data_IF_544684460026
#
_entry.id   IF_544684460026
#
_cell.length_a   1.000
_cell.length_b   1.000
_cell.length_c   1.000
_cell.angle_alpha   90.00
_cell.angle_beta   90.00
_cell.angle_gamma   90.00
#
_symmetry.space_group_name_H-M   'P 1'
#
loop_
_entity.id
_entity.type
_entity.pdbx_description
1 polymer ?
#
# COMPACT_ATOMS: atom_id res chain seq x y z
N UNK A 1 -23.38 0.82 -35.84
CA UNK A 1 -23.48 0.47 -34.33
C UNK A 1 -21.88 1.80 -33.34
N UNK A 2 -22.52 2.83 -33.30
CA UNK A 2 -21.23 3.49 -32.67
C UNK A 2 -20.44 2.36 -32.01
N UNK A 3 -18.97 2.72 -31.79
CA UNK A 3 -18.34 1.63 -31.24
C UNK A 3 -18.63 2.19 -29.48
N UNK A 4 -19.07 1.81 -29.19
CA UNK A 4 -19.44 2.28 -27.10
C UNK A 4 -17.87 1.80 -26.74
N UNK A 5 -17.27 1.01 -26.93
CA UNK A 5 -15.74 1.28 -26.70
C UNK A 5 -14.78 2.87 -26.78
N UNK A 6 -15.29 3.27 -27.47
CA UNK A 6 -14.39 4.95 -28.27
C UNK A 6 -15.35 5.93 -27.06
N UNK A 7 -16.46 5.39 -26.73
CA UNK A 7 -16.97 6.87 -25.71
C UNK A 7 -16.48 6.62 -24.47
N UNK A 8 -15.90 7.74 -24.31
CA UNK A 8 -15.03 8.01 -22.99
C UNK A 8 -15.06 9.46 -22.53
N UNK A 9 -14.61 9.53 -20.82
CA UNK A 9 -14.75 10.57 -20.19
C UNK A 9 -13.06 10.89 -19.80
N UNK A 10 -12.83 12.11 -19.95
CA UNK A 10 -11.28 12.26 -19.49
C UNK A 10 -10.46 11.65 -20.23
N UNK A 11 -10.52 11.31 -21.22
CA UNK A 11 -9.61 10.32 -22.60
C UNK A 11 -9.60 8.60 -22.02
N UNK A 12 -10.37 8.42 -20.95
CA UNK A 12 -10.34 6.96 -20.58
C UNK A 12 -11.49 6.39 -21.37
N UNK A 13 -11.74 5.60 -22.40
CA UNK A 13 -12.75 4.60 -22.23
C UNK A 13 -13.73 4.00 -21.85
N UNK A 14 -14.62 3.87 -22.24
CA UNK A 14 -15.88 3.69 -21.01
C UNK A 14 -15.59 2.42 -20.64
N UNK A 15 -15.06 1.07 -21.24
CA UNK A 15 -14.83 -0.17 -20.66
C UNK A 15 -13.62 0.22 -19.56
N UNK A 16 -12.42 0.84 -20.05
CA UNK A 16 -11.51 1.53 -19.29
C UNK A 16 -11.89 1.77 -17.97
N UNK A 17 -12.96 2.74 -18.20
CA UNK A 17 -13.24 3.48 -16.87
C UNK A 17 -14.22 2.40 -16.04
N UNK A 18 -15.06 2.01 -16.20
CA UNK A 18 -15.96 0.91 -15.83
C UNK A 18 -14.87 -0.01 -14.70
N UNK A 19 -13.80 -0.45 -15.75
CA UNK A 19 -12.96 -1.28 -14.81
C UNK A 19 -12.36 -0.90 -13.86
N UNK A 20 -11.65 0.04 -14.46
CA UNK A 20 -11.15 1.37 -13.17
C UNK A 20 -12.02 1.61 -12.11
N UNK A 21 -13.54 1.96 -12.13
CA UNK A 21 -13.91 2.45 -11.12
C UNK A 21 -14.36 0.94 -10.27
N UNK A 22 -14.82 -0.22 -10.67
CA UNK A 22 -14.85 -1.35 -10.19
C UNK A 22 -13.21 -1.81 -9.40
N UNK A 23 -12.23 -1.74 -9.92
CA UNK A 23 -11.17 -2.12 -9.39
C UNK A 23 -10.64 -1.28 -8.19
N UNK A 24 -10.99 0.34 -7.95
CA UNK A 24 -10.65 1.22 -7.26
C UNK A 24 -11.83 0.52 -6.44
N UNK A 25 -12.80 0.42 -6.38
CA UNK A 25 -13.98 0.17 -5.24
C UNK A 25 -13.76 -0.86 -4.50
N UNK A 26 -13.57 -2.11 -5.31
CA UNK A 26 -13.21 -3.69 -4.79
C UNK A 26 -11.78 -3.04 -4.21
N UNK A 27 -10.57 -2.79 -4.58
CA UNK A 27 -9.55 -2.81 -3.86
C UNK A 27 -9.69 -2.05 -3.01
N UNK A 28 -10.14 -1.09 -2.84
CA UNK A 28 -10.65 0.12 -1.33
C UNK A 28 -10.84 -0.76 -0.43
N UNK A 29 -11.96 -1.74 -0.85
CA UNK A 29 -12.96 -2.07 0.32
C UNK A 29 -12.24 -3.57 0.55
N UNK A 30 -11.23 -4.44 -0.09
CA UNK A 30 -11.08 -5.25 0.22
C UNK A 30 -9.11 -4.93 0.92
N UNK A 31 -8.22 -4.92 0.26
CA UNK A 31 -6.77 -4.88 0.40
C UNK A 31 -6.60 -3.75 1.59
N UNK A 32 -7.54 -2.34 1.17
CA UNK A 32 -7.11 -1.25 2.30
C UNK A 32 -7.30 -1.64 3.50
N UNK A 33 -8.67 -2.49 3.66
CA UNK A 33 -8.87 -2.98 5.32
C UNK A 33 -8.23 -3.88 5.48
N UNK A 34 -7.31 -4.53 4.73
CA UNK A 34 -6.72 -5.66 5.03
C UNK A 34 -5.21 -5.11 5.76
N UNK A 35 -4.60 -3.91 5.18
CA UNK A 35 -4.06 -2.93 5.33
C UNK A 35 -4.40 -2.18 6.71
N UNK A 36 -5.15 -1.40 6.56
CA UNK A 36 -5.31 -0.35 7.42
C UNK A 36 -6.09 -0.94 8.88
N UNK A 37 -7.01 -1.74 8.88
CA UNK A 37 -7.55 -2.96 9.67
C UNK A 37 -7.18 -2.75 11.11
N UNK A 38 -5.77 -3.24 11.19
CA UNK A 38 -4.91 -2.76 12.73
C UNK A 38 -5.33 -1.99 13.23
N UNK A 39 -4.73 -0.46 12.49
CA UNK A 39 -5.45 1.24 12.66
C UNK A 39 -6.54 1.32 12.78
N UNK A 40 -7.51 1.20 12.45
CA UNK A 40 -8.74 1.19 12.36
C UNK A 40 -8.91 0.34 13.74
N UNK A 41 -8.80 -0.92 13.94
CA UNK A 41 -9.25 -1.17 15.07
C UNK A 41 -8.73 -0.84 16.43
N UNK A 42 -7.35 -0.42 16.91
CA UNK A 42 -6.53 -0.05 17.76
C UNK A 42 -7.12 1.83 18.10
N UNK A 43 -6.97 2.47 16.77
CA UNK A 43 -7.98 3.74 16.56
C UNK A 43 -9.39 3.57 16.82
N UNK A 44 -10.13 2.84 17.10
CA UNK A 44 -11.68 2.67 17.07
C UNK A 44 -12.23 3.65 17.94
N UNK A 45 -12.26 3.94 18.65
CA UNK A 45 -12.24 5.57 20.11
C UNK A 45 -12.31 6.87 19.15
N UNK A 46 -11.49 6.57 18.10
CA UNK A 46 -11.33 8.64 17.19
C UNK A 46 -12.22 8.47 16.25
N UNK A 47 -12.68 9.72 16.37
CA UNK A 47 -13.33 10.26 15.12
C UNK A 47 -13.08 9.16 13.26
N UNK A 48 -13.96 9.06 13.20
CA UNK A 48 -13.44 8.19 11.40
C UNK A 48 -12.90 9.86 10.46
N UNK A 49 -12.83 10.95 10.35
CA UNK A 49 -12.43 11.93 9.33
C UNK A 49 -10.74 12.11 9.98
N UNK A 50 -10.65 12.19 11.23
CA UNK A 50 -9.62 11.91 11.53
C UNK A 50 -8.08 10.67 11.40
N UNK A 51 -9.14 9.90 11.54
CA UNK A 51 -8.73 8.49 10.44
C UNK A 51 -8.55 8.55 9.00
N UNK A 52 -9.17 9.20 8.07
CA UNK A 52 -8.99 9.42 7.02
C UNK A 52 -8.04 10.05 6.44
N UNK A 53 -8.08 11.13 6.78
CA UNK A 53 -7.61 12.94 7.22
C UNK A 53 -5.76 12.12 6.82
N UNK A 54 -5.56 11.46 7.82
CA UNK A 54 -4.15 10.65 7.93
C UNK A 54 -3.94 9.84 7.08
N UNK A 55 -4.87 8.59 6.44
CA UNK A 55 -4.91 7.95 5.24
C UNK A 55 -4.47 8.43 4.32
N UNK A 56 -5.49 9.87 4.03
CA UNK A 56 -5.64 10.32 2.42
C UNK A 56 -4.43 11.50 2.70
N UNK A 57 -3.33 11.92 3.67
CA UNK A 57 -2.26 12.59 3.55
C UNK A 57 -1.33 11.87 2.76
N UNK A 58 -1.21 10.61 3.40
CA UNK A 58 -0.33 9.54 2.55
C UNK A 58 -0.72 9.31 1.35
N UNK A 59 -2.01 9.40 0.86
CA UNK A 59 -2.30 9.00 -0.71
C UNK A 59 -1.87 10.17 -1.47
N UNK A 60 -2.10 11.17 -1.03
CA UNK A 60 -1.39 12.42 -1.73
C UNK A 60 -0.19 12.71 -1.76
N UNK A 61 0.76 12.72 -0.90
CA UNK A 61 1.96 11.84 -0.72
C UNK A 61 2.58 11.19 -1.59
N UNK A 62 2.28 9.74 -1.81
CA UNK A 62 2.75 8.99 -2.50
C UNK A 62 2.15 9.37 -4.12
N UNK A 63 1.01 9.19 -4.24
CA UNK A 63 0.49 10.50 -5.88
C UNK A 63 1.48 11.16 -6.46
N UNK A 64 1.83 12.61 -5.57
CA UNK A 64 2.30 13.21 -5.68
C UNK A 64 3.85 13.00 -6.07
N UNK A 65 4.47 11.97 -5.36
CA UNK A 65 6.31 11.43 -5.60
C UNK A 65 6.07 10.54 -6.41
N UNK A 66 4.99 10.04 -6.93
CA UNK A 66 4.69 9.09 -7.95
C UNK A 66 5.40 9.92 -9.24
N UNK A 67 4.32 10.85 -9.34
CA UNK A 67 3.80 11.78 -10.31
C UNK A 67 5.52 12.51 -10.42
N UNK A 68 6.03 13.07 -9.53
CA UNK A 68 6.90 14.40 -9.42
C UNK A 68 8.12 13.76 -9.53
N UNK A 69 7.99 12.85 -8.65
CA UNK A 69 9.60 12.04 -8.14
C UNK A 69 9.83 10.91 -8.99
N UNK A 70 8.79 10.42 -10.49
CA UNK A 70 9.35 8.81 -10.96
C UNK A 70 8.29 9.35 -12.30
N UNK A 71 9.00 10.36 -12.45
CA UNK A 71 9.17 10.87 -13.86
C UNK A 71 7.37 10.42 -14.67
N UNK A 72 6.12 10.79 -13.98
CA UNK A 72 5.03 10.42 -14.08
C UNK A 72 4.48 9.27 -14.25
N UNK A 73 4.94 8.30 -13.57
CA UNK A 73 4.91 6.66 -13.28
C UNK A 73 4.25 6.71 -11.71
N UNK A 74 2.89 7.03 -11.34
CA UNK A 74 2.40 6.74 -10.37
C UNK A 74 1.89 5.15 -10.03
N UNK A 75 2.40 4.51 -10.92
CA UNK A 75 2.44 3.07 -10.42
C UNK A 75 3.56 2.31 -10.59
N UNK A 76 4.64 3.24 -9.78
CA UNK A 76 5.89 2.37 -9.90
C UNK A 76 6.54 1.18 -10.02
N UNK A 77 6.66 1.39 -11.43
CA UNK A 77 7.41 0.55 -12.31
C UNK A 77 6.16 -0.54 -12.58
N UNK A 78 5.80 -0.95 -11.11
CA UNK A 78 4.87 -2.04 -11.68
C UNK A 78 3.73 -2.50 -12.77
N UNK A 79 3.42 -1.63 -13.82
CA UNK A 79 3.29 -1.66 -14.93
C UNK A 79 4.06 -1.82 -16.18
N UNK A 80 5.35 -1.36 -16.37
CA UNK A 80 6.01 -1.33 -16.74
C UNK A 80 6.13 -2.64 -18.20
N UNK A 81 5.95 -3.89 -17.17
CA UNK A 81 5.84 -5.10 -18.19
C UNK A 81 4.50 -5.57 -18.35
N UNK A 82 3.49 -5.04 -18.28
CA UNK A 82 2.33 -4.87 -17.97
C UNK A 82 1.93 -3.89 -19.43
N UNK A 83 1.99 -3.94 -20.78
CA UNK A 83 1.96 -2.34 -21.61
C UNK A 83 0.37 -2.24 -21.93
N UNK A 84 -0.45 -1.02 -21.94
CA UNK A 84 -1.66 -0.84 -22.25
C UNK A 84 -2.09 -1.62 -23.59
N UNK A 85 -3.15 -2.55 -23.29
CA UNK A 85 -3.61 -2.76 -24.87
C UNK A 85 -3.95 -2.38 -25.89
N UNK A 86 -3.22 -2.65 -26.69
CA UNK A 86 -3.36 -1.80 -28.12
C UNK A 86 -4.48 -1.41 -28.96
N UNK A 87 -5.86 -2.40 -28.47
CA UNK A 87 -6.93 -2.45 -29.12
C UNK A 87 -7.88 -1.93 -28.10
N UNK A 88 -7.32 -1.26 -26.68
CA UNK A 88 -7.91 -0.92 -25.84
C UNK A 88 -8.51 -1.44 -24.72
N UNK A 89 -9.32 -0.81 -24.24
CA UNK A 89 -9.82 -2.04 -22.52
C UNK A 89 -11.22 -2.38 -23.37
N UNK A 90 -11.40 -3.96 -23.46
CA UNK A 90 -12.56 -3.88 -23.58
C UNK A 90 -13.61 -5.19 -22.46
N UNK A 91 -14.78 -5.45 -22.51
CA UNK A 91 -15.70 -5.64 -21.23
C UNK A 91 -15.07 -6.88 -20.76
N UNK A 92 -14.57 -7.78 -21.62
CA UNK A 92 -14.36 -8.36 -20.47
C UNK A 92 -12.45 -8.00 -19.69
N UNK A 93 -12.18 -7.76 -19.75
CA UNK A 93 -11.05 -6.98 -18.75
C UNK A 93 -11.84 -6.59 -17.60
N UNK A 94 -13.44 -5.75 -17.50
CA UNK A 94 -14.03 -5.59 -16.83
C UNK A 94 -14.66 -6.97 -15.62
N UNK A 95 -14.62 -7.70 -16.10
CA UNK A 95 -14.73 -9.20 -15.16
C UNK A 95 -14.22 -9.23 -14.59
N UNK A 96 -12.71 -9.40 -14.31
CA UNK A 96 -12.18 -9.68 -12.79
C UNK A 96 -12.59 -8.59 -12.00
N UNK A 97 -12.28 -7.57 -12.24
CA UNK A 97 -12.52 -6.54 -10.70
C UNK A 97 -14.40 -6.51 -10.18
N UNK A 98 -15.07 -6.67 -11.41
CA UNK A 98 -16.13 -7.30 -11.45
C UNK A 98 -16.78 -8.36 -9.87
N UNK A 99 -15.60 -9.36 -10.50
CA UNK A 99 -15.64 -10.77 -9.26
C UNK A 99 -15.26 -9.74 -8.05
N UNK A 100 -14.30 -9.79 -8.12
CA UNK A 100 -13.32 -8.98 -7.19
C UNK A 100 -14.41 -8.01 -5.81
N UNK A 101 -15.48 -7.49 -6.76
CA UNK A 101 -16.58 -6.73 -5.69
C UNK A 101 -17.05 -7.63 -5.22
N UNK A 102 -17.71 -8.62 -5.98
CA UNK A 102 -18.35 -9.65 -5.61
C UNK A 102 -18.26 -10.80 -4.33
N UNK A 103 -16.98 -10.92 -4.50
CA UNK A 103 -16.50 -11.72 -3.40
C UNK A 103 -15.93 -10.63 -2.30
N UNK A 104 -15.41 -9.57 -2.33
CA UNK A 104 -15.43 -8.48 -1.13
C UNK A 104 -16.73 -8.41 -0.84
N UNK A 105 -17.94 -8.06 -1.20
CA UNK A 105 -19.25 -7.85 -0.91
C UNK A 105 -19.33 -9.15 0.34
N UNK A 106 -19.03 -10.17 -0.13
CA UNK A 106 -19.63 -11.59 0.88
C UNK A 106 -18.23 -11.42 2.39
N UNK A 107 -16.91 -10.66 2.21
CA UNK A 107 -16.14 -10.56 2.91
C UNK A 107 -15.22 -11.14 2.91
N UNK A 108 -15.12 -12.05 1.87
CA UNK A 108 -13.71 -13.13 0.88
C UNK A 108 -12.77 -12.81 0.70
N UNK A 109 -11.29 -12.78 1.55
CA UNK A 109 -10.44 -12.17 0.91
C UNK A 109 -9.61 -12.75 0.16
N UNK A 110 -9.09 -12.22 -0.97
CA UNK A 110 -8.85 -12.67 -2.37
C UNK A 110 -7.26 -11.73 -3.10
N UNK A 111 -6.92 -12.08 -3.64
CA UNK A 111 -5.76 -11.51 -4.23
C UNK A 111 -6.13 -11.12 -5.52
N UNK A 112 -6.00 -9.94 -5.12
CA UNK A 112 -6.53 -8.92 -6.27
C UNK A 112 -5.34 -8.72 -7.47
N UNK A 113 -4.23 -8.62 -6.95
CA UNK A 113 -3.08 -8.54 -8.25
C UNK A 113 -3.29 -9.68 -9.01
N UNK A 114 -3.44 -10.84 -8.44
CA UNK A 114 -3.74 -12.19 -9.28
C UNK A 114 -5.08 -12.17 -10.28
N UNK A 115 -6.09 -11.63 -9.44
CA UNK A 115 -7.80 -11.49 -10.14
C UNK A 115 -7.46 -10.46 -11.61
N UNK A 116 -6.74 -9.28 -11.11
CA UNK A 116 -7.06 -7.98 -11.70
C UNK A 116 -6.10 -8.16 -12.92
N UNK A 117 -4.35 -8.48 -12.72
CA UNK A 117 -3.36 -8.33 -13.57
C UNK A 117 -3.65 -9.64 -14.38
N UNK A 118 -3.90 -10.84 -14.42
CA UNK A 118 -3.98 -11.93 -14.76
C UNK A 118 -4.89 -11.61 -16.39
N UNK A 119 -6.01 -11.28 -16.36
CA UNK A 119 -6.42 -10.88 -17.95
C UNK A 119 -5.58 -10.19 -18.51
N UNK A 120 -4.75 -8.97 -17.91
CA UNK A 120 -3.64 -8.25 -18.91
C UNK A 120 -2.85 -8.32 -19.26
N UNK A 121 -2.37 -9.50 -18.33
CA UNK A 121 -1.03 -10.36 -18.87
C UNK A 121 -1.61 -11.63 -19.93
N UNK A 122 -2.59 -12.17 -19.66
CA UNK A 122 -3.16 -13.23 -20.66
C UNK A 122 -3.30 -12.59 -21.99
N UNK A 123 -3.94 -11.49 -22.25
CA UNK A 123 -4.23 -10.71 -23.37
C UNK A 123 -2.79 -10.01 -24.09
N UNK A 124 -1.82 -9.71 -23.51
CA UNK A 124 -0.84 -8.98 -24.00
C UNK A 124 -0.12 -9.62 -24.63
N UNK A 125 -0.09 -10.79 -25.67
CA UNK A 125 0.11 -11.49 -26.03
C UNK A 125 2.12 -11.89 -25.80
N UNK A 126 3.31 -11.40 -26.84
CA UNK A 126 4.42 -11.79 -26.49
C UNK A 126 4.91 -11.23 -25.72
N UNK A 127 4.33 -9.49 -25.59
CA UNK A 127 4.88 -8.76 -24.70
C UNK A 127 4.68 -8.87 -22.78
N UNK A 128 4.01 -10.13 -22.72
CA UNK A 128 3.78 -10.31 -21.31
C UNK A 128 3.90 -11.54 -20.98
N UNK A 129 4.64 -12.30 -22.39
CA UNK A 129 4.52 -13.57 -21.87
C UNK A 129 5.91 -13.82 -20.79
N UNK A 130 5.57 -14.68 -19.37
CA UNK A 130 6.34 -15.22 -18.59
C UNK A 130 5.74 -14.40 -17.14
N UNK A 131 5.29 -13.12 -17.64
CA UNK A 131 4.70 -12.24 -16.57
C UNK A 131 4.09 -12.58 -15.66
N UNK A 132 2.98 -13.47 -15.95
CA UNK A 132 2.02 -14.50 -14.49
C UNK A 132 2.57 -15.74 -14.33
N UNK A 133 3.94 -16.29 -15.07
CA UNK A 133 4.52 -17.31 -14.01
C UNK A 133 5.71 -16.23 -13.18
N UNK A 134 6.25 -15.49 -13.55
CA UNK A 134 7.09 -14.73 -12.28
C UNK A 134 6.33 -14.29 -11.55
N UNK A 135 5.04 -13.63 -11.49
CA UNK A 135 4.01 -13.11 -10.57
C UNK A 135 3.50 -14.17 -9.82
N UNK A 136 3.63 -15.70 -10.27
CA UNK A 136 3.04 -17.13 -9.12
C UNK A 136 4.18 -17.22 -8.16
N UNK A 137 5.34 -16.96 -9.09
CA UNK A 137 6.79 -17.47 -8.18
C UNK A 137 6.61 -16.72 -7.31
N UNK A 138 7.19 -15.40 -7.57
CA UNK A 138 7.58 -14.37 -6.68
C UNK A 138 6.14 -14.24 -5.24
N UNK A 139 5.12 -15.10 -5.70
CA UNK A 139 3.83 -14.86 -4.65
C UNK A 139 4.41 -15.64 -3.60
N UNK A 140 4.17 -16.74 -4.21
CA UNK A 140 4.77 -17.79 -3.36
C UNK A 140 6.06 -17.74 -2.73
N UNK A 141 7.06 -17.16 -3.28
CA UNK A 141 8.09 -17.00 -2.39
C UNK A 141 7.71 -16.25 -1.25
N UNK A 142 7.40 -14.75 -1.57
CA UNK A 142 6.27 -14.01 -0.91
C UNK A 142 5.61 -14.41 0.77
N UNK A 143 5.03 -15.38 0.17
CA UNK A 143 3.74 -15.80 1.28
C UNK A 143 4.57 -16.57 2.25
N UNK A 144 5.61 -17.86 1.52
CA UNK A 144 6.73 -18.24 2.50
C UNK A 144 7.61 -17.54 3.60
N UNK A 145 8.17 -16.59 2.78
CA UNK A 145 9.05 -15.21 3.29
C UNK A 145 7.47 -14.55 4.53
N UNK A 146 6.33 -14.28 4.58
CA UNK A 146 5.53 -13.87 5.37
C UNK A 146 5.35 -15.06 6.20
N UNK A 147 5.38 -15.95 5.94
CA UNK A 147 4.69 -16.96 6.76
C UNK A 147 6.27 -17.46 7.71
N UNK A 148 7.55 -17.57 7.50
CA UNK A 148 8.67 -17.83 8.28
C UNK A 148 8.75 -16.47 8.92
N UNK A 149 8.75 -15.67 8.58
CA UNK A 149 8.73 -13.89 9.56
C UNK A 149 7.95 -14.14 10.79
N UNK A 150 7.01 -14.26 10.38
CA UNK A 150 5.30 -14.37 11.62
C UNK A 150 5.67 -15.65 12.28
N UNK A 151 6.46 -16.89 11.98
CA UNK A 151 6.57 -17.69 12.21
C UNK A 151 8.05 -17.61 13.56
N UNK A 152 8.72 -16.74 13.06
CA UNK A 152 10.30 -15.83 13.86
C UNK A 152 9.52 -15.05 14.91
N UNK A 153 8.47 -14.24 14.30
CA UNK A 153 7.89 -13.14 15.35
C UNK A 153 7.48 -13.84 16.15
N UNK A 154 6.65 -14.85 16.17
CA UNK A 154 5.76 -15.57 17.32
C UNK A 154 6.66 -16.15 17.96
N UNK A 155 7.95 -17.08 17.80
CA UNK A 155 8.77 -17.99 18.54
C UNK A 155 9.36 -17.12 19.68
N UNK A 156 10.17 -15.68 18.94
CA UNK A 156 10.91 -14.72 19.58
C UNK A 156 10.20 -13.78 20.73
N UNK A 157 8.83 -12.96 19.87
CA UNK A 157 8.12 -12.20 20.56
C UNK A 157 7.47 -12.76 21.36
N UNK A 158 6.49 -13.81 21.39
CA UNK A 158 4.84 -14.37 21.82
C UNK A 158 4.87 -14.41 22.97
N UNK A 159 5.58 -15.14 23.81
CA UNK A 159 5.53 -15.30 25.18
C UNK A 159 6.17 -14.12 25.95
N UNK A 160 7.03 -13.54 25.91
CA UNK A 160 7.25 -12.18 26.49
C UNK A 160 6.26 -10.65 25.80
N UNK A 161 6.43 -10.90 24.82
CA UNK A 161 5.17 -9.94 24.43
C UNK A 161 3.59 -9.91 25.15
N UNK A 162 3.21 -10.82 24.59
CA UNK A 162 2.07 -11.51 25.14
C UNK A 162 1.82 -11.24 26.86
N UNK A 163 2.71 -11.94 26.88
CA UNK A 163 2.77 -11.68 29.22
C UNK A 163 2.49 -10.12 29.58
N UNK A 164 3.66 -9.49 28.93
CA UNK A 164 4.05 -8.29 28.90
C UNK A 164 2.10 -7.39 28.77
N UNK A 165 1.82 -7.48 27.24
CA UNK A 165 0.46 -6.73 26.93
C UNK A 165 -0.52 -7.57 27.85
N UNK A 166 -0.37 -8.23 28.11
CA UNK A 166 -1.55 -8.95 29.12
C UNK A 166 -1.43 -8.62 30.58
N UNK A 167 -0.33 -8.28 31.22
CA UNK A 167 -0.22 -7.83 32.63
C UNK A 167 -0.31 -6.24 32.65
N UNK A 168 -0.24 -5.13 31.71
CA UNK A 168 -0.10 -4.02 31.36
C UNK A 168 -0.92 -3.22 30.86
N UNK A 169 -1.29 -2.34 31.34
CA UNK A 169 -2.17 -1.57 30.68
C UNK A 169 -1.30 -0.22 30.00
N UNK A 170 -1.61 -0.01 28.99
CA UNK A 170 -0.93 1.41 28.09
C UNK A 170 -1.06 2.59 28.97
N UNK A 171 -2.26 2.43 29.11
CA UNK A 171 -2.66 4.05 29.95
C UNK A 171 -1.82 4.49 31.10
N UNK A 172 -1.91 3.42 31.78
CA UNK A 172 -1.03 3.38 33.48
C UNK A 172 0.05 3.89 33.20
N UNK A 173 1.29 3.84 32.31
CA UNK A 173 2.79 3.84 32.37
C UNK A 173 2.60 5.23 31.66
N UNK A 174 3.41 6.07 32.54
CA UNK A 174 3.83 7.28 31.95
C UNK A 174 4.84 6.98 31.10
N UNK A 175 5.41 7.68 29.61
CA UNK A 175 6.28 7.38 28.76
C UNK A 175 7.51 7.80 29.62
N UNK A 176 8.41 6.34 29.87
CA UNK A 176 9.49 6.52 30.29
C UNK A 176 10.50 7.77 29.39
N UNK A 177 11.21 8.57 29.86
CA UNK A 177 12.70 9.20 28.98
C UNK A 177 12.68 8.59 27.95
N UNK A 178 13.26 7.66 27.85
CA UNK A 178 13.92 6.79 26.97
C UNK A 178 13.20 6.29 25.20
N UNK A 179 12.11 6.94 25.36
CA UNK A 179 10.82 6.76 24.02
C UNK A 179 11.61 8.03 23.36
N UNK A 180 12.00 9.21 24.04
CA UNK A 180 12.26 10.16 23.23
C UNK A 180 12.68 9.84 22.24
N UNK A 181 14.36 9.09 22.39
CA UNK A 181 15.02 8.86 22.02
C UNK A 181 14.65 7.90 20.38
N UNK A 182 14.01 7.18 20.96
CA UNK A 182 13.24 6.14 20.51
C UNK A 182 12.58 6.25 18.67
N UNK A 183 11.63 7.14 19.52
CA UNK A 183 10.66 7.89 18.56
C UNK A 183 11.01 8.64 17.39
N UNK A 184 12.10 9.24 17.77
CA UNK A 184 12.93 10.07 17.42
C UNK A 184 13.75 9.36 16.24
N UNK A 185 14.47 7.86 16.98
CA UNK A 185 15.07 7.44 15.41
C UNK A 185 14.55 6.80 14.72
N UNK A 186 13.55 6.11 15.46
CA UNK A 186 12.19 5.40 14.17
C UNK A 186 11.58 6.34 13.24
N UNK A 187 11.02 7.76 13.79
CA UNK A 187 10.76 8.69 12.95
C UNK A 187 12.00 9.15 11.61
N UNK A 188 13.36 9.28 12.50
CA UNK A 188 14.18 9.54 11.61
C UNK A 188 14.59 8.25 10.43
N UNK A 189 14.62 7.02 10.73
CA UNK A 189 14.67 6.07 9.76
C UNK A 189 13.31 5.87 8.96
N UNK A 190 12.05 5.93 9.58
CA UNK A 190 10.66 6.02 8.61
C UNK A 190 10.94 7.33 7.38
N UNK A 191 11.36 8.49 7.81
CA UNK A 191 11.60 9.44 6.67
C UNK A 191 12.72 9.54 6.05
N UNK A 192 13.71 8.83 6.89
CA UNK A 192 15.10 8.46 5.96
C UNK A 192 14.65 7.62 4.59
N UNK A 193 13.95 6.86 4.79
CA UNK A 193 13.38 5.19 3.70
C UNK A 193 12.57 5.60 2.92
N UNK A 194 11.78 6.72 3.99
CA UNK A 194 10.48 7.04 2.40
C UNK A 194 11.56 8.37 1.54
N UNK A 195 12.11 9.19 1.88
CA UNK A 195 13.26 9.80 1.09
C UNK A 195 14.01 9.56 -0.02
N UNK A 196 14.93 8.49 0.95
CA UNK A 196 15.80 7.86 0.13
C UNK A 196 15.78 6.34 -0.54
N UNK A 197 14.46 5.85 -0.78
CA UNK A 197 14.27 4.49 -0.95
C UNK A 197 14.88 3.95 -0.30
N UNK A 198 14.58 2.14 -0.27
CA UNK A 198 15.10 1.28 0.92
C UNK A 198 16.49 0.60 0.10
N UNK A 199 17.15 1.46 -1.15
CA UNK A 199 18.62 0.83 -1.27
C UNK A 199 18.84 1.26 0.17
N UNK A 200 20.04 0.28 0.50
CA UNK A 200 21.20 0.60 1.85
C UNK A 200 21.30 1.59 1.40
N UNK A 201 22.02 2.84 1.38
CA UNK A 201 22.68 3.71 1.19
C UNK A 201 24.01 3.90 0.75
N UNK A 202 24.68 3.77 0.02
CA UNK A 202 25.81 4.02 -0.47
C UNK A 202 25.97 5.79 0.23
N UNK A 203 26.87 5.18 1.66
CA UNK A 203 27.38 6.46 2.59
C UNK A 203 28.21 7.62 1.84
N UNK A 204 28.50 7.18 0.65
CA UNK A 204 29.21 8.16 -0.20
C UNK A 204 28.65 8.97 -0.73
N UNK A 205 27.43 8.87 -1.04
CA UNK A 205 26.52 9.74 -1.61
C UNK A 205 25.30 9.82 -0.80
N UNK A 206 25.40 10.02 0.44
CA UNK A 206 24.44 10.59 1.00
C UNK A 206 24.30 12.35 1.98
N UNK A 207 22.98 12.56 1.44
CA UNK A 207 22.69 13.92 1.53
C UNK A 207 22.69 14.12 2.57
N UNK A 208 24.06 14.52 3.26
CA UNK A 208 23.95 14.94 4.32
C UNK A 208 23.16 16.16 5.43
N UNK A 209 22.66 17.17 4.36
CA UNK A 209 22.01 18.80 4.65
C UNK A 209 19.90 17.68 4.71
N UNK A 210 19.59 16.68 3.64
CA UNK A 210 18.59 16.03 3.64
C UNK A 210 18.62 15.22 5.19
N UNK A 211 19.87 14.50 5.48
CA UNK A 211 19.95 13.64 6.51
C UNK A 211 20.00 14.80 7.62
N UNK A 212 20.22 15.76 7.89
CA UNK A 212 20.07 16.64 9.78
C UNK A 212 18.98 17.00 9.31
N UNK A 213 18.37 17.35 7.86
CA UNK A 213 16.83 18.07 8.24
C UNK A 213 15.96 16.68 8.84
N UNK A 214 15.67 15.61 8.58
CA UNK A 214 15.38 14.29 9.15
C UNK A 214 16.18 14.23 10.81
N UNK A 215 16.80 14.30 10.72
CA UNK A 215 17.15 13.96 12.50
C UNK A 215 16.99 15.39 13.39
N UNK A 216 16.85 17.07 12.84
CA UNK A 216 16.28 17.82 13.48
C UNK A 216 14.59 17.75 13.89
N UNK A 217 13.99 17.08 12.20
CA UNK A 217 12.79 17.14 12.24
C UNK A 217 12.33 16.15 13.11
N UNK A 218 12.69 14.76 13.24
CA UNK A 218 12.76 13.77 14.15
C UNK A 218 12.51 13.96 15.67
N UNK A 219 14.05 14.78 16.10
CA UNK A 219 13.96 15.47 17.09
C UNK A 219 12.80 16.45 17.85
N UNK A 220 12.37 17.20 17.22
CA UNK A 220 11.07 18.16 17.04
C UNK A 220 9.84 17.19 17.73
N UNK A 221 9.63 16.24 16.82
CA UNK A 221 8.30 15.39 16.40
C UNK A 221 8.67 14.78 18.02
N UNK A 222 9.32 13.93 17.98
CA UNK A 222 9.32 13.45 19.42
C UNK A 222 9.83 14.35 20.70
N UNK A 223 9.84 15.26 20.72
CA UNK A 223 9.64 16.12 22.17
C UNK A 223 8.65 16.88 21.71
N UNK A 224 7.58 17.27 20.79
CA UNK A 224 6.52 17.42 20.74
C UNK A 224 5.09 16.41 21.10
N UNK A 225 5.95 14.76 21.08
CA UNK A 225 4.95 13.96 20.91
C UNK A 225 5.34 13.10 22.13
N UNK A 226 6.39 13.65 23.40
CA UNK A 226 6.64 13.16 24.54
C UNK A 226 5.39 12.81 25.53
N UNK A 227 4.46 13.85 25.32
CA UNK A 227 3.30 13.59 26.69
C UNK A 227 2.37 12.74 25.72
N UNK A 228 2.15 12.19 24.56
CA UNK A 228 1.47 11.32 24.19
C UNK A 228 2.00 9.82 24.42
N UNK A 229 1.42 9.39 24.47
CA UNK A 229 1.30 7.36 25.03
C UNK A 229 2.33 7.56 23.61
N UNK A 230 3.74 6.71 23.97
CA UNK A 230 4.58 6.67 22.69
C UNK A 230 3.93 5.68 21.46
N UNK A 231 3.51 4.55 22.34
CA UNK A 231 2.84 3.51 21.14
C UNK A 231 1.94 3.59 20.20
N UNK A 232 1.06 4.94 20.65
CA UNK A 232 -0.13 5.57 19.97
C UNK A 232 0.91 6.20 18.74
N UNK A 233 1.86 6.84 19.26
CA UNK A 233 2.58 7.59 17.89
C UNK A 233 3.59 6.76 16.88
N UNK A 234 4.05 5.26 17.44
CA UNK A 234 4.56 4.34 16.99
C UNK A 234 3.96 3.63 15.84
N UNK A 235 2.61 3.35 16.20
CA UNK A 235 1.35 2.55 15.79
C UNK A 235 0.95 3.53 14.60
N UNK A 236 0.93 5.15 14.81
CA UNK A 236 0.69 5.85 13.29
C UNK A 236 1.48 6.13 12.29
N UNK A 237 2.87 6.00 12.90
CA UNK A 237 4.34 6.15 12.34
C UNK A 237 3.95 4.82 11.54
N UNK A 238 4.55 3.18 12.04
CA UNK A 238 4.30 2.50 11.17
C UNK A 238 3.42 1.57 10.12
N UNK A 239 1.80 2.15 10.65
CA UNK A 239 0.76 1.97 9.87
C UNK A 239 0.89 3.27 8.72
N UNK A 240 1.46 4.23 8.95
CA UNK A 240 1.94 5.28 7.85
C UNK A 240 3.01 4.75 6.63
N UNK A 241 3.99 4.17 7.10
CA UNK A 241 5.14 3.19 6.24
C UNK A 241 4.27 2.08 5.99
N UNK A 242 3.93 1.11 6.36
CA UNK A 242 3.30 0.25 5.79
C UNK A 242 2.02 0.57 4.74
N UNK A 243 1.40 1.35 5.19
CA UNK A 243 0.09 2.11 3.88
C UNK A 243 1.23 2.90 2.86
N UNK A 244 1.71 3.56 2.95
CA UNK A 244 2.75 4.27 1.80
C UNK A 244 3.77 2.60 1.09
N UNK A 245 4.05 1.62 1.20
CA UNK A 245 4.85 0.56 0.66
C UNK A 245 3.76 -0.13 -0.26
N UNK A 246 2.29 -0.21 0.68
CA UNK A 246 1.20 -0.81 0.01
C UNK A 246 0.61 -0.60 -0.90
N UNK A 247 0.93 1.06 -1.23
CA UNK A 247 0.22 2.47 -2.21
C UNK A 247 0.77 1.87 -3.52
N UNK A 248 2.60 1.83 -2.97
CA UNK A 248 3.07 1.63 -4.32
C UNK A 248 3.63 0.56 -4.65
N UNK A 249 2.97 -0.42 -3.83
CA UNK A 249 2.72 -2.02 -4.47
C UNK A 249 1.46 -2.06 -5.17
N UNK A 250 0.02 -1.42 -4.88
CA UNK A 250 -0.70 -2.02 -5.46
C UNK A 250 -1.78 -1.19 -6.05
N UNK A 251 -1.40 -0.08 -5.92
CA UNK A 251 -1.75 0.94 -7.26
C UNK A 251 -2.18 0.41 -8.30
N UNK A 252 -1.28 -0.36 -9.37
CA UNK A 252 -0.79 -0.78 -10.12
C UNK A 252 -2.51 -1.49 -10.46
N UNK A 253 -2.70 -2.25 -9.68
CA UNK A 253 -4.25 -3.11 -9.83
C UNK A 253 -5.72 -1.82 -9.97
N UNK A 254 -5.15 -0.83 -9.72
CA UNK A 254 -6.11 0.49 -10.17
C UNK A 254 -5.95 0.79 -11.37
N UNK A 255 -4.69 1.24 -11.58
CA UNK A 255 -4.23 2.07 -12.98
C UNK A 255 -3.91 1.19 -14.09
N UNK A 256 -4.21 -0.29 -14.21
CA UNK A 256 -4.20 -0.91 -15.28
C UNK A 256 -4.95 -0.55 -15.81
N UNK A 257 -5.82 -0.05 -15.94
CA UNK A 257 -7.34 0.22 -16.56
C UNK A 257 -7.21 2.06 -16.89
N UNK A 258 -6.21 2.49 -17.04
CA UNK A 258 -6.13 4.01 -17.05
C UNK A 258 -5.35 3.68 -18.65
N UNK A 259 -5.88 5.07 -19.52
CA UNK A 259 -4.50 5.11 -20.24
C UNK A 259 -2.87 5.79 -20.06
N UNK A 260 -1.95 4.58 -20.47
CA UNK A 260 -1.02 5.66 -20.19
C UNK A 260 0.32 5.52 -21.65
N UNK A 261 1.06 6.43 -21.58
CA UNK A 261 2.15 6.24 -22.37
C UNK A 261 3.22 5.60 -21.96
N UNK A 262 3.47 4.20 -23.11
CA UNK A 262 4.98 3.79 -22.84
C UNK A 262 6.09 4.82 -23.46
N UNK A 263 7.31 5.11 -22.59
CA UNK A 263 8.80 5.42 -22.87
C UNK A 263 9.36 4.49 -22.64
N UNK A 264 10.33 4.00 -24.06
CA UNK A 264 11.45 3.23 -23.82
C UNK A 264 12.90 4.09 -23.78
N UNK A 265 13.31 3.65 -22.86
CA UNK A 265 15.01 4.44 -23.15
C UNK A 265 15.53 4.05 -24.31
N UNK A 266 16.52 5.10 -25.30
CA UNK A 266 17.24 4.49 -26.57
C UNK A 266 18.35 3.90 -26.05
N UNK A 267 18.79 4.18 -25.10
CA UNK A 267 20.25 3.54 -24.53
C UNK A 267 20.14 2.71 -23.83
N UNK A 268 19.41 1.97 -22.78
CA UNK A 268 19.35 1.32 -21.55
C UNK A 268 18.18 0.57 -22.25
N UNK A 269 17.20 0.87 -22.92
CA UNK A 269 16.27 -0.28 -22.80
C UNK A 269 15.32 -0.60 -22.45
N UNK A 270 15.21 0.14 -21.28
CA UNK A 270 14.17 0.09 -19.97
C UNK A 270 13.34 1.26 -20.41
N UNK A 271 12.25 0.11 -20.21
CA UNK A 271 10.86 0.68 -20.14
C UNK A 271 9.91 1.02 -19.21
N UNK A 272 9.13 2.10 -19.57
CA UNK A 272 8.90 3.34 -17.90
C UNK A 272 7.45 3.91 -18.63
N UNK A 273 6.53 3.47 -17.85
CA UNK A 273 5.04 4.24 -18.04
C UNK A 273 4.93 5.49 -17.44
N UNK A 274 4.12 6.35 -18.23
CA UNK A 274 3.87 8.27 -17.55
C UNK A 274 1.88 7.94 -17.85
N UNK A 275 1.66 8.46 -17.23
CA UNK A 275 0.24 9.26 -16.45
C UNK A 275 0.07 10.63 -17.05
N UNK A 276 -1.05 10.60 -17.38
CA UNK A 276 -1.27 12.74 -17.57
C UNK A 276 -1.76 13.05 -16.38
N UNK A 277 -1.33 14.57 -16.14
CA UNK A 277 -1.29 14.94 -14.58
C UNK A 277 -3.35 14.89 -14.61
N UNK A 278 -4.05 15.12 -15.29
CA UNK A 278 -5.52 14.90 -15.26
C UNK A 278 -6.21 13.46 -14.45
N UNK A 279 -5.15 12.46 -15.59
CA UNK A 279 -5.61 10.83 -14.57
C UNK A 279 -4.89 10.68 -13.23
N UNK A 280 -3.55 11.43 -12.72
CA UNK A 280 -3.71 11.64 -11.59
C UNK A 280 -4.60 12.54 -10.57
N UNK A 281 -5.17 13.54 -10.86
CA UNK A 281 -6.06 14.51 -10.25
C UNK A 281 -7.28 13.94 -9.86
N UNK A 282 -7.44 12.98 -11.11
CA UNK A 282 -8.81 12.40 -11.34
C UNK A 282 -9.06 11.22 -10.31
N UNK A 283 -7.99 10.35 -10.30
CA UNK A 283 -7.85 8.78 -9.40
C UNK A 283 -7.26 9.34 -8.38
N UNK A 284 -6.41 10.11 -7.61
CA UNK A 284 -6.40 10.96 -6.65
C UNK A 284 -7.84 11.37 -6.00
N UNK A 285 -8.71 12.06 -6.33
CA UNK A 285 -9.74 12.18 -5.98
C UNK A 285 -11.01 11.26 -5.17
N UNK A 286 -10.72 10.54 -6.34
CA UNK A 286 -11.41 9.27 -6.70
C UNK A 286 -11.17 8.14 -5.45
N UNK A 287 -9.84 8.27 -5.19
CA UNK A 287 -9.57 7.39 -4.22
C UNK A 287 -9.52 7.86 -3.06
N UNK A 288 -9.55 8.76 -2.86
CA UNK A 288 -10.00 10.07 -1.11
C UNK A 288 -11.35 9.58 -1.10
N UNK A 289 -12.11 9.75 -2.16
CA UNK A 289 -13.85 9.75 -1.87
C UNK A 289 -13.97 8.46 -1.96
N UNK A 290 -13.40 7.28 -2.07
CA UNK A 290 -13.81 6.08 -1.72
C UNK A 290 -13.04 5.19 -0.63
N UNK A 291 -11.77 5.90 0.20
CA UNK A 291 -11.61 5.53 1.14
C UNK A 291 -12.30 6.84 2.11
N UNK A 292 -13.16 7.71 2.30
CA UNK A 292 -13.61 8.61 3.18
C UNK A 292 -15.18 7.63 3.47
N UNK A 293 -15.43 6.69 2.53
CA UNK A 293 -16.79 5.97 2.27
C UNK A 293 -16.49 4.92 3.25
N UNK A 294 -15.51 3.88 3.38
CA UNK A 294 -14.66 2.89 3.47
C UNK A 294 -14.67 3.59 5.02
N UNK A 295 -13.70 4.54 5.42
CA UNK A 295 -13.57 4.93 6.79
C UNK A 295 -14.63 4.97 7.44
N UNK A 296 -16.01 5.80 6.77
CA UNK A 296 -16.98 6.37 7.73
C UNK A 296 -17.72 4.61 7.80
N UNK A 297 -17.33 3.71 7.15
CA UNK A 297 -18.11 2.73 7.53
C UNK A 297 -17.37 1.45 8.11
N UNK A 298 -16.32 2.42 9.30
CA UNK A 298 -15.08 1.55 9.76
C UNK A 298 -14.80 0.11 9.09
N UNK A 299 -14.82 0.39 8.14
CA UNK A 299 -14.03 -0.64 7.66
C UNK A 299 -14.85 -1.63 6.88
N UNK A 300 -16.25 -1.76 6.77
CA UNK A 300 -16.91 -2.91 6.17
C UNK A 300 -16.72 -4.57 6.86
N UNK A 301 -17.19 -4.94 6.13
CA UNK A 301 -17.26 -6.52 6.22
C UNK A 301 -16.18 -7.44 6.29
N UNK A 302 -14.95 -6.67 5.69
CA UNK A 302 -13.50 -7.20 5.57
C UNK A 302 -12.97 -6.63 7.03
N UNK A 303 -13.26 -5.65 7.53
CA UNK A 303 -12.96 -5.52 9.20
C UNK A 303 -13.38 -5.97 10.14
N UNK A 304 -14.36 -7.35 10.04
CA UNK A 304 -15.03 -8.37 10.75
C UNK A 304 -13.94 -8.91 10.89
N UNK A 305 -13.25 -10.22 9.49
CA UNK A 305 -12.42 -10.84 9.45
C UNK A 305 -10.85 -10.59 9.99
N UNK A 306 -10.40 -9.14 10.02
CA UNK A 306 -9.27 -8.58 10.24
C UNK A 306 -9.69 -8.89 11.94
N UNK A 307 -10.76 -8.37 12.60
CA UNK A 307 -10.82 -8.22 14.32
C UNK A 307 -10.63 -9.67 14.44
N UNK A 308 -11.32 -10.86 13.62
CA UNK A 308 -11.82 -11.95 14.02
C UNK A 308 -10.42 -13.08 14.17
N UNK A 309 -9.34 -12.32 13.08
CA UNK A 309 -8.47 -13.33 12.98
C UNK A 309 -7.03 -12.20 13.33
N UNK A 310 -7.43 -11.35 13.92
CA UNK A 310 -5.65 -10.77 14.67
C UNK A 310 -6.47 -10.34 15.97
N UNK A 311 -5.40 -9.82 17.29
CA UNK A 311 -5.70 -9.55 18.40
C UNK A 311 -5.13 -8.09 18.15
N UNK A 312 -5.82 -7.16 17.18
CA UNK A 312 -4.97 -6.10 17.36
C UNK A 312 -5.66 -4.72 18.10
N UNK A 313 -7.08 -4.92 18.84
CA UNK A 313 -6.92 -3.73 19.48
C UNK A 313 -6.19 -3.25 20.60
N UNK A 314 -5.26 -4.31 20.95
CA UNK A 314 -3.90 -3.34 21.50
C UNK A 314 -3.24 -2.91 20.74
N UNK A 315 -2.94 -1.36 20.92
CA UNK A 315 -1.92 -0.50 20.08
C UNK A 315 -0.38 -0.91 20.04
N UNK A 316 -0.05 -1.67 20.84
CA UNK A 316 1.66 -2.06 20.69
C UNK A 316 1.24 -3.30 19.40
N UNK A 317 0.70 -4.48 20.09
CA UNK A 317 0.41 -5.79 19.08
C UNK A 317 0.00 -5.08 17.66
N UNK A 318 -0.85 -4.22 17.31
CA UNK A 318 -0.91 -3.09 15.88
C UNK A 318 0.50 -2.53 15.56
N UNK A 319 1.27 -2.06 16.33
CA UNK A 319 2.47 -1.53 16.34
C UNK A 319 3.59 -2.24 15.22
N UNK A 320 3.68 -3.50 15.87
CA UNK A 320 4.89 -4.77 15.60
C UNK A 320 3.81 -5.08 14.34
N UNK A 321 2.82 -5.71 14.17
CA UNK A 321 2.07 -6.28 12.48
C UNK A 321 1.79 -5.19 11.99
N UNK A 322 1.77 -3.87 11.91
CA UNK A 322 1.84 -3.02 10.86
C UNK A 322 3.33 -2.45 10.39
N UNK A 323 4.43 -2.56 11.25
CA UNK A 323 5.82 -2.51 11.09
C UNK A 323 6.61 -3.89 10.18
N UNK A 324 6.53 -5.00 11.28
CA UNK A 324 6.65 -6.22 9.92
C UNK A 324 6.27 -6.06 8.53
N UNK A 325 4.98 -6.14 8.60
CA UNK A 325 4.13 -6.54 6.97
C UNK A 325 4.87 -5.04 5.97
N UNK A 326 4.89 -4.18 6.29
CA UNK A 326 5.47 -2.82 6.22
C UNK A 326 6.84 -3.00 5.83
N UNK A 327 7.76 -3.97 6.33
CA UNK A 327 9.10 -4.09 6.34
C UNK A 327 9.11 -5.30 5.27
N UNK A 328 8.69 -6.34 5.29
CA UNK A 328 8.08 -7.20 4.16
C UNK A 328 7.44 -7.03 2.69
N UNK A 329 6.58 -5.80 3.04
CA UNK A 329 5.95 -5.10 1.42
C UNK A 329 7.62 -4.54 1.13
N UNK A 330 8.41 -4.08 1.64
CA UNK A 330 9.25 -2.64 1.52
C UNK A 330 10.36 -3.63 0.81
N UNK A 331 10.71 -5.02 1.55
CA UNK A 331 11.47 -6.24 1.19
C UNK A 331 11.19 -6.24 -0.39
N UNK A 332 10.26 -6.70 -0.56
CA UNK A 332 9.65 -7.27 -1.97
C UNK A 332 9.45 -6.51 -2.97
N UNK A 333 9.31 -5.20 -2.40
CA UNK A 333 9.13 -3.74 -3.62
C UNK A 333 10.31 -3.86 -4.12
N UNK A 334 11.47 -3.60 -3.62
CA UNK A 334 12.98 -3.39 -4.04
C UNK A 334 13.52 -4.00 -4.58
N UNK A 335 13.40 -5.70 -4.11
CA UNK A 335 13.91 -6.92 -5.02
C UNK A 335 13.50 -6.58 -6.28
N UNK A 336 12.00 -6.58 -6.60
CA UNK A 336 10.69 -7.05 -7.29
C UNK A 336 10.20 -5.96 -7.82
N UNK A 337 10.24 -5.76 -9.57
CA UNK A 337 9.76 -4.73 -10.23
C UNK A 337 7.90 -5.41 -10.59
N UNK A 338 7.71 -7.29 -10.25
CA UNK A 338 6.49 -7.53 -10.61
C UNK A 338 5.96 -7.86 -9.67
N UNK A 339 4.52 -7.09 -9.91
CA UNK A 339 3.48 -7.10 -8.67
C UNK A 339 3.21 -8.64 -8.08
N UNK A 340 3.12 -8.57 -6.83
CA UNK A 340 2.95 -10.05 -5.88
C UNK A 340 1.65 -9.54 -5.03
N UNK A 341 1.07 -10.94 -4.59
CA UNK A 341 -0.28 -10.77 -3.80
C UNK A 341 0.36 -10.08 -2.57
N UNK A 342 -0.29 -8.69 -2.04
CA UNK A 342 -0.06 -8.30 -0.93
C UNK A 342 -1.43 -8.65 0.26
N UNK A 343 -2.58 -9.72 -0.39
CA UNK A 343 -3.38 -10.65 0.37
C UNK A 343 -2.64 -11.82 1.19
N UNK A 344 -1.79 -12.22 0.71
CA UNK A 344 -0.98 -13.54 0.76
C UNK A 344 -0.18 -13.33 1.62
N UNK A 345 0.82 -12.13 2.06
CA UNK A 345 1.54 -11.81 2.85
C UNK A 345 0.87 -11.09 4.60
N UNK A 346 -0.05 -10.66 3.89
CA UNK A 346 -1.65 -10.26 5.69
C UNK A 346 -1.76 -11.54 5.84
N UNK A 347 -2.39 -12.67 5.26
CA UNK A 347 -3.48 -13.72 5.49
C UNK A 347 -2.27 -14.63 6.12
#
# INVERSE_FOLDING_TARGET
MADLGQLGIFGVPLFGLIGFMFAAYAIVANDVIQTLGTFLASNSKRHWLVLWAFAASIIVAVMLYGYFGNHGDIAFGRLNRIPYPETGIHWWHVLPPLVLLILTRFGIPVSTTFLVLTIFTLTGGSATAGVLGSMMIKSVIGYLVAFGAGMVLFILISRMFETWVFNTDVEDHGTPNWHIPMVGGLTALLVYLLVNGPVLPDLSQANWVATGIVIVASAVVAFATHRFNTWYVLQWLSTGFLWSQWLMQDLANIFVYLPRETVVDPVTGDVTVTFSIGLLIFSTLLMLGLHALIFAARGGEIQKIVLSKTNTVDVRAATVVDFAFGVILMYFKEINDIPMSTTWVFL
#
